data_IF_884951958290
#
_entry.id   IF_884951958290
#
_cell.length_a   1.000
_cell.length_b   1.000
_cell.length_c   1.000
_cell.angle_alpha   90.00
_cell.angle_beta   90.00
_cell.angle_gamma   90.00
#
_symmetry.space_group_name_H-M   'P 1'
#
loop_
_entity.id
_entity.type
_entity.pdbx_description
1 polymer ?
#
# COMPACT_ATOMS: atom_id res chain seq x y z
N UNK A 1 14.89 7.40 21.51
CA UNK A 1 14.31 6.12 21.68
C UNK A 1 13.31 5.87 21.23
N UNK A 2 12.68 5.18 20.45
CA UNK A 2 11.28 4.66 20.00
C UNK A 2 10.88 3.64 21.25
N UNK A 3 9.88 4.36 22.05
CA UNK A 3 9.42 3.47 23.00
C UNK A 3 8.97 1.82 22.64
N UNK A 4 9.13 1.02 23.71
CA UNK A 4 8.88 -0.41 23.24
C UNK A 4 7.36 -0.70 23.20
N UNK A 5 6.42 0.28 24.04
CA UNK A 5 4.84 0.07 23.39
C UNK A 5 4.35 0.17 21.99
N UNK A 6 5.26 1.96 21.79
CA UNK A 6 5.24 2.40 20.30
C UNK A 6 5.61 1.50 19.14
N UNK A 7 6.41 0.56 19.31
CA UNK A 7 7.13 -0.10 18.59
C UNK A 7 6.18 -1.29 18.14
N UNK A 8 5.77 -2.42 19.25
CA UNK A 8 4.46 -3.36 19.69
C UNK A 8 3.44 -2.23 18.68
N UNK A 9 2.83 -1.32 19.13
CA UNK A 9 1.57 -0.93 18.19
C UNK A 9 1.85 -0.75 16.70
N UNK A 10 3.03 0.09 16.73
CA UNK A 10 3.35 -0.07 15.16
C UNK A 10 3.60 -1.63 13.95
N UNK A 11 4.11 -2.42 15.10
CA UNK A 11 3.91 -3.65 14.65
C UNK A 11 2.78 -4.79 14.50
N UNK A 12 1.57 -3.92 15.22
CA UNK A 12 0.04 -4.45 15.23
C UNK A 12 -0.36 -3.59 13.84
N UNK A 13 0.09 -2.55 13.44
CA UNK A 13 -0.54 -2.11 12.58
C UNK A 13 -0.38 -2.65 11.45
N UNK A 14 0.61 -2.66 11.09
CA UNK A 14 1.93 -3.39 10.05
C UNK A 14 1.34 -4.85 9.40
N UNK A 15 0.76 -5.21 10.54
CA UNK A 15 0.44 -6.56 10.36
C UNK A 15 -0.71 -6.81 10.38
N UNK A 16 -1.57 -6.05 10.92
CA UNK A 16 -3.07 -5.70 10.22
C UNK A 16 -3.23 -4.82 9.09
N UNK A 17 -2.89 -4.26 8.97
CA UNK A 17 -2.82 -3.67 7.26
C UNK A 17 -2.32 -4.32 6.67
N UNK A 18 -1.21 -4.49 6.55
CA UNK A 18 -0.64 -5.21 5.54
C UNK A 18 -0.83 -6.16 5.20
N UNK A 19 -1.75 -7.13 5.84
CA UNK A 19 -1.89 -8.41 6.09
C UNK A 19 -3.32 -8.84 5.58
N UNK A 20 -4.22 -7.87 5.66
CA UNK A 20 -5.88 -7.41 5.32
C UNK A 20 -5.73 -6.80 3.88
N UNK A 21 -4.63 -6.10 3.63
CA UNK A 21 -4.64 -5.68 2.32
C UNK A 21 -4.21 -6.37 1.45
N UNK A 22 -3.08 -7.52 1.74
CA UNK A 22 -2.61 -8.48 0.62
C UNK A 22 -3.59 -9.53 0.52
N UNK A 23 -4.28 -10.19 1.90
CA UNK A 23 -5.56 -11.24 1.67
C UNK A 23 -6.42 -11.07 0.99
N UNK A 24 -7.08 -9.97 1.06
CA UNK A 24 -8.61 -9.33 0.79
C UNK A 24 -8.34 -8.46 -0.72
N UNK A 25 -7.10 -8.27 -0.80
CA UNK A 25 -7.07 -7.00 -2.31
C UNK A 25 -6.31 -7.25 -2.93
N UNK A 26 -4.80 -7.31 -2.39
CA UNK A 26 -3.78 -8.03 -3.00
C UNK A 26 -3.58 -8.92 -4.09
N UNK A 27 -3.46 -10.15 -3.03
CA UNK A 27 -3.72 -12.06 -3.75
C UNK A 27 -3.85 -11.90 -5.13
N UNK A 28 -5.45 -11.85 -5.07
CA UNK A 28 -6.25 -12.28 -6.12
C UNK A 28 -6.55 -11.45 -7.19
N UNK A 29 -5.99 -9.64 -7.14
CA UNK A 29 -5.39 -8.94 -7.96
C UNK A 29 -4.28 -9.37 -9.17
N UNK A 30 -3.01 -10.00 -8.29
CA UNK A 30 -1.66 -10.09 -8.83
C UNK A 30 -1.62 -10.93 -9.29
N UNK A 31 -2.57 -12.13 -9.12
CA UNK A 31 -3.03 -13.56 -10.14
C UNK A 31 -3.72 -12.85 -11.13
N UNK A 32 -4.66 -12.33 -11.05
CA UNK A 32 -5.46 -11.94 -12.33
C UNK A 32 -5.11 -11.98 -13.50
N UNK A 33 -4.39 -11.70 -13.90
CA UNK A 33 -3.61 -11.77 -15.16
C UNK A 33 -3.79 -9.93 -16.09
N UNK A 34 -3.28 -10.01 -17.19
CA UNK A 34 -3.72 -8.61 -17.78
C UNK A 34 -4.44 -8.03 -17.79
N UNK A 35 -5.60 -8.80 -18.03
CA UNK A 35 -7.26 -8.23 -18.35
C UNK A 35 -8.07 -7.26 -17.29
N UNK A 36 -7.23 -7.95 -15.99
CA UNK A 36 -7.69 -7.53 -14.72
C UNK A 36 -6.96 -6.16 -14.40
N UNK A 37 -5.82 -6.00 -14.88
CA UNK A 37 -4.45 -4.89 -14.80
C UNK A 37 -5.06 -3.61 -15.74
N UNK A 38 -6.25 -4.13 -16.87
CA UNK A 38 -6.02 -3.31 -17.78
C UNK A 38 -7.37 -2.61 -17.18
N UNK A 39 -8.58 -3.55 -16.84
CA UNK A 39 -9.34 -2.96 -15.85
C UNK A 39 -8.89 -2.05 -14.72
N UNK A 40 -8.58 -2.11 -13.76
CA UNK A 40 -7.80 -1.60 -12.84
C UNK A 40 -6.91 -0.31 -12.89
N UNK A 41 -6.20 -0.42 -14.39
CA UNK A 41 -5.77 1.10 -14.55
C UNK A 41 -6.10 1.63 -15.23
N UNK A 42 -7.38 1.07 -16.25
CA UNK A 42 -8.25 2.16 -17.16
C UNK A 42 -8.87 3.28 -16.42
N UNK A 43 -9.35 2.84 -15.50
CA UNK A 43 -9.99 4.43 -14.47
C UNK A 43 -9.19 5.71 -14.67
N UNK A 44 -7.63 5.38 -13.98
CA UNK A 44 -6.66 6.66 -14.22
C UNK A 44 -5.96 6.61 -15.51
N UNK A 45 -6.01 5.74 -16.61
CA UNK A 45 -5.38 6.14 -17.69
C UNK A 45 -5.96 7.24 -18.57
N UNK A 46 -7.45 6.58 -18.58
CA UNK A 46 -8.76 7.59 -18.80
C UNK A 46 -8.92 8.96 -18.45
N UNK A 47 -8.51 9.04 -16.91
CA UNK A 47 -8.47 10.63 -16.32
C UNK A 47 -7.32 11.27 -16.62
N UNK A 48 -6.34 10.84 -17.09
CA UNK A 48 -4.81 11.70 -17.59
C UNK A 48 -4.92 11.62 -19.36
N UNK A 49 -5.94 10.70 -19.71
CA UNK A 49 -6.04 10.64 -21.04
C UNK A 49 -4.55 9.94 -22.27
N UNK A 50 -4.35 8.70 -21.13
CA UNK A 50 -3.37 7.70 -21.48
C UNK A 50 -3.29 6.53 -21.91
N UNK A 51 -4.25 6.06 -22.45
CA UNK A 51 -5.11 4.97 -22.22
C UNK A 51 -4.02 3.82 -22.78
N UNK A 52 -2.95 3.63 -23.56
CA UNK A 52 -1.79 2.78 -23.16
C UNK A 52 -1.59 2.35 -22.16
N UNK A 53 -1.25 3.41 -21.13
CA UNK A 53 -0.46 3.18 -19.74
C UNK A 53 -1.86 1.95 -18.42
N UNK A 54 -3.17 1.65 -19.56
CA UNK A 54 -3.58 0.80 -18.69
C UNK A 54 -3.29 -0.14 -17.91
N UNK A 55 -2.32 -1.33 -18.55
CA UNK A 55 -2.30 -2.44 -17.76
C UNK A 55 -0.67 -1.62 -17.24
N UNK A 56 -0.14 -0.69 -17.15
CA UNK A 56 1.09 -0.80 -16.52
C UNK A 56 0.50 -0.05 -14.81
N UNK A 57 -0.66 0.91 -15.17
CA UNK A 57 -1.03 1.09 -13.99
C UNK A 57 -1.69 0.34 -13.35
N UNK A 58 -2.78 -0.28 -13.95
CA UNK A 58 -3.08 -1.44 -13.11
C UNK A 58 -2.45 -3.03 -12.50
N UNK A 59 -1.00 -2.66 -13.18
CA UNK A 59 -0.15 -3.75 -12.40
C UNK A 59 0.64 -3.16 -11.55
N UNK A 60 0.69 -2.02 -11.47
CA UNK A 60 1.53 -1.03 -10.36
C UNK A 60 0.79 -1.29 -8.94
N UNK A 61 -0.87 -0.75 -9.16
CA UNK A 61 -1.72 -0.98 -8.35
C UNK A 61 -1.71 -2.17 -7.45
N UNK A 62 -2.04 -3.36 -8.66
CA UNK A 62 -2.08 -4.73 -7.80
C UNK A 62 -1.09 -5.38 -7.30
N UNK A 63 0.55 -4.96 -7.24
CA UNK A 63 1.88 -4.95 -6.86
C UNK A 63 2.27 -4.49 -5.74
N UNK A 64 1.42 -2.97 -6.10
CA UNK A 64 1.27 -2.40 -4.33
C UNK A 64 0.12 -2.99 -3.17
N UNK A 65 -0.90 -3.53 -4.17
CA UNK A 65 -1.57 -4.00 -2.48
C UNK A 65 -1.13 -5.44 -2.44
N UNK A 66 -0.37 -6.49 -3.16
CA UNK A 66 0.01 -7.00 -3.11
C UNK A 66 1.54 -7.14 -2.35
N UNK A 67 2.57 -7.29 -3.18
CA UNK A 67 3.86 -6.91 -2.93
C UNK A 67 4.31 -6.28 -2.19
N UNK A 68 3.78 -4.72 -2.22
CA UNK A 68 4.45 -3.59 -0.80
C UNK A 68 3.53 -3.68 0.37
N UNK A 69 2.08 -4.47 0.42
CA UNK A 69 1.63 -4.94 1.52
C UNK A 69 2.03 -5.81 2.02
N UNK A 70 2.96 -6.87 1.60
CA UNK A 70 3.36 -8.10 2.20
C UNK A 70 5.01 -7.42 3.04
N UNK A 71 5.14 -6.42 2.22
CA UNK A 71 6.98 -5.74 2.72
C UNK A 71 6.75 -4.64 3.99
N UNK A 72 5.16 -4.38 4.12
CA UNK A 72 4.88 -3.69 4.96
C UNK A 72 4.62 -4.50 6.61
N UNK A 73 4.18 -5.73 5.93
CA UNK A 73 3.64 -6.61 7.26
C UNK A 73 5.21 -7.20 8.04
N UNK A 74 5.76 -7.24 7.12
CA UNK A 74 7.11 -7.53 7.57
C UNK A 74 7.89 -6.85 8.15
N UNK A 75 7.70 -5.09 7.80
CA UNK A 75 8.68 -4.49 8.08
C UNK A 75 9.90 -4.65 7.07
N UNK A 76 9.71 -4.53 5.59
CA UNK A 76 10.54 -4.72 4.87
C UNK A 76 10.70 -3.57 3.55
N UNK A 77 11.53 -2.54 3.98
CA UNK A 77 11.38 -1.45 2.77
C UNK A 77 10.19 -0.29 3.47
N UNK A 78 9.70 -0.67 4.48
CA UNK A 78 8.88 -0.15 5.30
C UNK A 78 8.03 1.49 4.79
N UNK A 79 8.77 2.22 4.20
CA UNK A 79 8.38 3.60 4.02
C UNK A 79 8.64 3.29 2.53
N UNK A 80 9.08 3.18 1.96
CA UNK A 80 8.78 2.91 0.09
C UNK A 80 7.95 2.13 -0.54
N UNK A 81 7.24 0.97 0.52
CA UNK A 81 6.43 0.22 0.37
C UNK A 81 4.98 1.00 1.17
N UNK A 82 4.40 1.85 2.06
CA UNK A 82 3.74 2.45 2.34
C UNK A 82 3.75 3.69 1.52
N UNK A 83 4.46 4.37 0.88
CA UNK A 83 4.81 5.50 -0.03
C UNK A 83 3.45 4.89 -1.43
N UNK A 84 3.84 3.62 -2.08
CA UNK A 84 3.25 3.03 -2.61
C UNK A 84 2.21 2.75 -2.81
N UNK A 85 1.73 1.76 -1.70
CA UNK A 85 0.73 1.96 -1.11
C UNK A 85 -0.59 3.03 -0.76
N UNK A 86 0.01 3.90 -0.18
CA UNK A 86 -0.30 5.17 -0.04
C UNK A 86 -0.70 5.98 -1.71
N UNK A 87 -0.11 5.83 -2.60
CA UNK A 87 -0.32 6.86 -3.73
C UNK A 87 -1.42 5.83 -4.85
N UNK A 88 -1.44 4.46 -4.46
CA UNK A 88 -2.67 3.91 -4.70
C UNK A 88 -3.62 3.99 -4.08
N UNK A 89 -4.15 3.91 -3.05
CA UNK A 89 -5.47 4.07 -2.31
C UNK A 89 -5.69 5.57 -2.21
N UNK A 90 -4.70 6.76 -2.97
CA UNK A 90 -4.88 8.15 -2.71
C UNK A 90 -5.83 8.08 -4.23
N UNK A 91 -5.25 7.41 -5.18
CA UNK A 91 -6.02 6.89 -6.47
C UNK A 91 -7.23 6.47 -6.78
N UNK A 92 -7.51 5.45 -5.58
CA UNK A 92 -8.33 4.43 -5.40
C UNK A 92 -9.79 5.17 -5.04
N UNK A 93 -9.23 6.21 -4.04
CA UNK A 93 -10.03 6.52 -3.26
C UNK A 93 -10.49 7.87 -4.11
N UNK A 94 -9.98 8.94 -4.70
CA UNK A 94 -10.11 9.55 -5.61
C UNK A 94 -11.21 9.19 -6.65
N UNK A 95 -10.97 7.88 -7.55
CA UNK A 95 -11.84 7.62 -8.48
C UNK A 95 -13.30 6.69 -7.69
N UNK A 96 -13.05 6.73 -6.89
CA UNK A 96 -14.18 5.91 -6.27
C UNK A 96 -15.49 6.88 -6.09
N UNK A 97 -14.68 8.22 -5.44
CA UNK A 97 -15.15 9.06 -4.96
C UNK A 97 -16.23 10.00 -6.32
N UNK A 98 -15.35 10.23 -7.50
CA UNK A 98 -15.61 10.68 -8.64
C UNK A 98 -16.89 9.87 -9.05
N UNK A 99 -16.86 8.86 -8.82
CA UNK A 99 -17.25 7.63 -10.23
C UNK A 99 -18.82 7.00 -9.12
N UNK A 100 -18.74 6.66 -7.94
CA UNK A 100 -19.44 6.11 -6.96
C UNK A 100 -19.97 6.82 -5.42
N UNK A 101 -19.51 7.93 -5.59
CA UNK A 101 -19.70 8.93 -4.19
C UNK A 101 -18.61 8.43 -2.94
N UNK A 102 -18.87 9.22 -1.92
CA UNK A 102 -18.27 9.33 -0.26
C UNK A 102 -18.24 7.83 0.06
N UNK A 103 -19.06 7.15 0.07
CA UNK A 103 -19.78 5.78 0.38
C UNK A 103 -18.91 5.02 0.10
N UNK A 104 -18.79 4.56 -1.06
CA UNK A 104 -17.97 3.61 -1.55
C UNK A 104 -16.64 3.79 -1.46
N UNK A 105 -15.91 4.68 -1.13
CA UNK A 105 -14.70 5.40 -0.92
C UNK A 105 -14.29 4.71 0.51
N UNK A 106 -15.02 4.71 1.64
CA UNK A 106 -14.34 4.17 3.10
C UNK A 106 -13.81 3.51 2.95
N UNK A 107 -13.52 2.00 2.42
CA UNK A 107 -12.41 1.32 2.54
C UNK A 107 -11.07 1.87 2.49
N UNK A 108 -10.89 2.23 0.78
CA UNK A 108 -10.16 3.15 0.36
C UNK A 108 -9.23 4.33 1.06
N UNK A 109 -10.40 4.90 1.79
CA UNK A 109 -9.90 5.90 3.02
C UNK A 109 -9.12 5.57 4.18
N UNK A 110 -9.84 4.81 5.16
CA UNK A 110 -9.07 3.51 5.49
C UNK A 110 -7.35 3.17 5.91
N UNK A 111 -7.38 2.69 4.72
CA UNK A 111 -6.42 2.34 3.74
C UNK A 111 -5.25 3.65 3.99
N UNK A 112 -5.91 4.54 3.10
CA UNK A 112 -4.94 5.74 3.20
C UNK A 112 -4.42 6.32 4.40
N UNK A 113 -5.59 6.82 5.15
CA UNK A 113 -4.99 6.87 6.84
C UNK A 113 -4.06 6.15 7.57
N UNK A 114 -4.61 4.91 7.12
CA UNK A 114 -3.17 3.55 7.85
C UNK A 114 -1.87 3.41 7.34
N UNK A 115 -1.92 3.52 6.09
CA UNK A 115 -0.27 3.58 5.20
C UNK A 115 0.13 4.93 5.40
N UNK A 116 -0.58 6.15 5.65
CA UNK A 116 -0.06 7.72 5.86
C UNK A 116 0.87 7.37 7.29
N UNK A 117 -0.26 6.66 8.21
CA UNK A 117 0.77 6.63 9.53
C UNK A 117 2.11 5.14 9.18
N UNK A 118 1.84 4.23 8.41
CA UNK A 118 2.53 3.61 8.69
C UNK A 118 4.14 4.30 7.85
N UNK A 119 3.82 5.05 7.22
CA UNK A 119 4.82 6.35 6.12
C UNK A 119 5.76 6.80 7.41
N UNK A 120 4.66 7.54 8.20
CA UNK A 120 5.67 8.54 9.14
C UNK A 120 6.19 8.07 9.82
N UNK A 121 5.47 6.78 10.32
CA UNK A 121 6.36 5.67 11.66
C UNK A 121 7.36 5.26 10.61
N UNK A 122 7.46 5.06 9.75
CA UNK A 122 8.30 3.74 9.01
C UNK A 122 8.65 2.66 9.81
N UNK A 123 9.88 1.95 9.70
CA UNK A 123 10.34 0.79 10.13
C UNK A 123 10.32 1.17 11.96
N UNK A 124 10.60 0.19 12.62
CA UNK A 124 10.85 0.05 13.78
C UNK A 124 11.64 -1.31 14.71
N UNK A 125 11.58 -1.57 15.84
CA UNK A 125 12.66 -2.40 16.40
C UNK A 125 12.33 -4.07 15.85
N UNK A 126 10.94 -4.35 15.56
CA UNK A 126 10.06 -5.42 15.32
C UNK A 126 9.97 -5.28 13.89
N UNK A 127 11.19 -5.30 13.10
CA UNK A 127 11.43 -5.34 11.72
C UNK A 127 12.35 -5.84 10.63
N UNK A 128 12.04 -5.80 9.59
CA UNK A 128 13.16 -6.29 8.63
C UNK A 128 14.22 -5.47 8.56
N UNK A 129 13.99 -4.12 8.56
CA UNK A 129 14.13 -3.07 8.06
C UNK A 129 15.51 -2.79 9.21
N UNK A 130 14.94 -3.21 10.85
CA UNK A 130 15.67 -3.32 11.67
C UNK A 130 16.71 -4.09 11.98
N UNK A 131 16.76 -5.40 11.55
CA UNK A 131 17.64 -6.23 11.50
C UNK A 131 18.76 -6.34 10.53
N UNK A 132 18.68 -6.05 9.19
CA UNK A 132 19.39 -5.78 7.88
C UNK A 132 19.57 -4.39 7.67
N UNK A 133 19.35 -3.49 8.53
CA UNK A 133 19.81 -2.20 8.55
C UNK A 133 20.48 -1.66 9.73
N UNK A 134 20.70 -2.36 11.09
CA UNK A 134 21.29 -2.27 12.18
C UNK A 134 23.14 -1.85 12.09
N UNK A 135 23.10 -0.56 12.08
CA UNK A 135 24.02 -0.03 12.52
C UNK A 135 24.57 0.64 10.95
N UNK A 136 23.35 1.12 10.31
CA UNK A 136 23.68 1.85 9.10
C UNK A 136 22.53 3.29 9.57
N UNK A 137 23.26 4.71 9.38
CA UNK A 137 22.40 5.65 9.29
C UNK A 137 21.11 6.27 8.95
N UNK A 138 20.89 5.18 7.99
CA UNK A 138 19.28 5.13 7.13
C UNK A 138 18.37 3.93 7.73
N UNK A 139 17.53 4.17 8.43
CA UNK A 139 16.54 3.50 8.36
C UNK A 139 15.48 3.59 7.62
N UNK A 140 14.71 3.12 6.50
CA UNK A 140 13.61 3.31 5.62
C UNK A 140 12.35 3.17 6.09
#
# INVERSE_FOLDING_TARGET
>A
MKNIKGSFLNLFLRLFAGGMMFYYHGFGKIMAGTDRWDRLGGRLSELIGLDFLSIPLGFMASFSESIAALFIMIGFFTRPSALLLLFTMLVASLSNIITKGIDESELSLIYLFLTLIIFIRGSDRFSLDSILFSGKKYRF
#
